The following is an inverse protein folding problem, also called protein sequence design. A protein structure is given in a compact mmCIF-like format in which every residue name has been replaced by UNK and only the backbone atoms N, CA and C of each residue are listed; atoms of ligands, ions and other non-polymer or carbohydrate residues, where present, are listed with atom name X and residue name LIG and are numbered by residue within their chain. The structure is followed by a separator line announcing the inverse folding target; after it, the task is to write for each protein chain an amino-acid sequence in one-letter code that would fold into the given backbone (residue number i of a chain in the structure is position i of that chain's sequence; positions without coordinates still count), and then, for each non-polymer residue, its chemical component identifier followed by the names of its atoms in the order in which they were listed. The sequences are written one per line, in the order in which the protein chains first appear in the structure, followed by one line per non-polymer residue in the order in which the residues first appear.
data_IF_927588956736
#
_entry.id   IF_927588956736
#
_cell.length_a   1.000
_cell.length_b   1.000
_cell.length_c   1.000
_cell.angle_alpha   90.00
_cell.angle_beta   90.00
_cell.angle_gamma   90.00
#
_symmetry.space_group_name_H-M   'P 1'
#
loop_
_entity.id
_entity.type
_entity.pdbx_description
1 polymer ?
#
# COMPACT_ATOMS: atom_id res chain seq x y z
N UNK A 1 -12.93 6.35 -8.28
CA UNK A 1 -12.38 7.47 -7.23
C UNK A 1 -12.33 8.69 -7.78
N UNK A 2 -13.53 9.83 -7.48
CA UNK A 2 -13.06 11.05 -7.85
C UNK A 2 -11.87 12.25 -7.41
N UNK A 3 -11.04 12.43 -7.24
CA UNK A 3 -10.56 13.77 -6.51
C UNK A 3 -11.53 14.36 -5.66
N UNK A 4 -12.10 15.19 -7.11
CA UNK A 4 -12.82 16.32 -6.71
C UNK A 4 -13.82 15.80 -5.29
N UNK A 5 -14.29 14.29 -4.81
CA UNK A 5 -14.90 14.10 -3.79
C UNK A 5 -14.57 14.32 -2.45
N UNK A 6 -13.20 15.20 -2.49
CA UNK A 6 -12.46 14.82 -1.02
C UNK A 6 -12.68 16.56 -0.26
N UNK A 7 -12.95 16.84 0.98
CA UNK A 7 -12.89 17.98 1.45
C UNK A 7 -11.08 18.39 1.39
N UNK A 8 -10.89 19.25 0.88
CA UNK A 8 -9.56 19.64 1.28
C UNK A 8 -9.08 21.18 2.18
N UNK A 9 -10.36 21.42 2.50
CA UNK A 9 -10.60 22.75 3.20
C UNK A 9 -9.79 22.59 4.61
N UNK A 10 -9.51 21.89 5.35
CA UNK A 10 -8.74 21.73 6.10
C UNK A 10 -7.50 20.67 5.97
N UNK A 11 -6.51 22.28 5.53
CA UNK A 11 -4.98 21.71 5.00
C UNK A 11 -4.22 21.66 6.39
N UNK A 12 -3.06 20.83 6.36
CA UNK A 12 -2.68 20.87 7.17
C UNK A 12 -0.80 21.02 6.78
N UNK A 13 -0.06 21.61 7.67
CA UNK A 13 1.36 21.71 6.98
C UNK A 13 1.85 20.14 7.83
N UNK A 14 2.84 20.07 7.42
CA UNK A 14 3.88 19.27 7.37
C UNK A 14 5.38 19.12 7.00
N UNK A 15 6.54 18.85 8.14
CA UNK A 15 7.57 19.01 7.64
C UNK A 15 8.33 17.68 7.11
N UNK A 16 9.70 17.17 6.41
CA UNK A 16 9.96 16.48 6.09
C UNK A 16 10.94 15.84 7.10
N UNK A 17 10.52 14.98 7.66
CA UNK A 17 11.60 13.99 8.71
C UNK A 17 12.80 13.58 8.17
N UNK A 18 12.44 12.81 7.15
CA UNK A 18 13.54 12.02 6.14
C UNK A 18 12.57 11.76 5.34
N UNK A 19 13.52 11.45 3.81
CA UNK A 19 13.27 10.92 2.78
C UNK A 19 14.07 9.87 2.08
N UNK A 20 14.00 8.50 2.63
CA UNK A 20 15.01 7.63 2.10
C UNK A 20 14.53 6.84 1.01
N UNK A 21 15.42 6.71 0.41
CA UNK A 21 15.45 5.73 -1.02
C UNK A 21 15.32 4.39 -0.74
N UNK A 22 14.25 3.38 -1.00
CA UNK A 22 14.56 1.97 -0.38
C UNK A 22 14.82 1.24 -1.95
N UNK A 23 15.37 1.54 -2.80
CA UNK A 23 15.93 0.77 -3.81
C UNK A 23 17.30 1.29 -4.22
N UNK A 24 17.96 0.39 -4.77
CA UNK A 24 19.92 0.72 -4.83
C UNK A 24 19.82 2.18 -5.81
N UNK A 25 20.58 2.71 -6.23
CA UNK A 25 21.23 3.98 -6.19
C UNK A 25 21.15 3.88 -7.87
N UNK A 26 21.40 2.76 -8.42
CA UNK A 26 21.29 2.52 -9.80
C UNK A 26 20.03 1.71 -10.48
N UNK A 27 19.16 1.74 -9.79
CA UNK A 27 18.07 0.61 -10.18
C UNK A 27 17.29 2.13 -10.99
N UNK A 28 16.40 1.90 -11.61
CA UNK A 28 15.43 2.57 -12.66
C UNK A 28 14.20 3.30 -11.95
N UNK A 29 14.24 1.93 -11.09
CA UNK A 29 12.65 2.18 -10.34
C UNK A 29 13.62 3.06 -8.70
N UNK A 30 12.80 4.28 -8.81
CA UNK A 30 12.97 4.76 -7.45
C UNK A 30 11.86 4.75 -6.38
N UNK A 31 12.03 4.11 -5.27
CA UNK A 31 10.90 4.12 -4.10
C UNK A 31 11.70 4.74 -3.46
N UNK A 32 10.86 5.64 -1.95
CA UNK A 32 11.51 6.19 -1.19
C UNK A 32 10.22 6.15 0.03
N UNK A 33 10.61 5.70 1.21
CA UNK A 33 9.92 5.97 2.78
C UNK A 33 10.25 7.11 2.54
N UNK A 34 9.03 8.30 3.07
CA UNK A 34 9.06 9.23 3.22
C UNK A 34 8.52 9.67 5.02
N UNK A 35 8.93 10.24 5.45
CA UNK A 35 8.85 10.44 6.91
C UNK A 35 8.00 12.10 7.14
N UNK A 36 6.90 12.28 7.59
CA UNK A 36 6.55 13.87 7.54
C UNK A 36 5.97 13.83 8.67
N UNK A 37 6.40 14.80 9.18
CA UNK A 37 6.36 15.22 10.86
C UNK A 37 5.14 16.59 10.61
N UNK A 38 3.69 16.07 11.21
CA UNK A 38 2.66 17.10 10.60
C UNK A 38 2.45 17.91 11.97
N UNK A 39 2.94 19.47 11.57
CA UNK A 39 2.20 20.40 12.44
C UNK A 39 0.74 20.78 12.69
N UNK A 40 0.54 19.16 13.44
CA UNK A 40 -0.93 19.55 14.40
C UNK A 40 -1.02 18.80 15.28
N UNK A 41 -1.08 19.46 16.80
CA UNK A 41 -1.06 18.63 17.51
C UNK A 41 -2.44 18.10 17.84
N UNK A 42 -3.73 18.16 17.19
CA UNK A 42 -5.21 17.68 16.97
C UNK A 42 -5.42 16.56 15.65
N UNK A 43 -3.95 16.38 15.26
CA UNK A 43 -3.97 15.10 13.91
C UNK A 43 -3.82 13.46 14.58
N UNK A 44 -5.17 12.96 14.09
CA UNK A 44 -4.62 11.54 14.37
C UNK A 44 -4.99 10.63 12.68
N UNK A 45 -5.13 9.61 13.37
CA UNK A 45 -5.17 8.86 12.09
C UNK A 45 -5.16 7.28 12.81
N UNK A 46 -5.95 6.37 12.29
CA UNK A 46 -6.28 5.33 12.01
C UNK A 46 -5.54 4.46 10.96
N UNK A 47 -4.61 3.37 11.56
CA UNK A 47 -4.37 2.45 10.66
C UNK A 47 -5.66 1.75 9.37
N UNK A 48 -4.76 2.24 8.09
CA UNK A 48 -5.63 2.26 6.56
C UNK A 48 -6.42 3.32 6.14
N UNK A 49 -5.95 3.85 6.91
CA UNK A 49 -6.48 5.61 6.13
C UNK A 49 -5.28 6.00 5.03
N UNK A 50 -5.74 6.86 4.28
CA UNK A 50 -4.60 7.71 3.27
C UNK A 50 -4.73 8.85 3.43
N UNK A 51 -3.68 9.83 3.28
CA UNK A 51 -3.65 11.35 3.49
C UNK A 51 -3.21 11.97 1.64
N UNK A 52 -4.35 13.07 1.83
CA UNK A 52 -3.66 13.87 0.30
C UNK A 52 -2.99 14.10 0.46
N UNK A 53 -1.94 14.51 -0.57
CA UNK A 53 -1.09 15.33 -0.39
C UNK A 53 -1.74 16.86 -1.66
N UNK A 54 -0.92 18.22 -1.67
CA UNK A 54 -1.25 18.87 -2.72
C UNK A 54 -0.25 19.75 -3.08
N UNK A 55 0.16 19.66 -4.33
CA UNK A 55 1.36 19.93 -4.90
C UNK A 55 1.47 21.21 -5.32
N UNK A 56 1.73 22.21 -4.73
CA UNK A 56 1.80 23.46 -5.22
C UNK A 56 1.93 23.86 -6.98
N UNK A 57 1.10 24.70 -7.20
CA UNK A 57 1.39 25.16 -8.57
C UNK A 57 2.51 25.82 -8.93
N UNK A 58 2.83 26.29 -10.47
CA UNK A 58 1.38 26.52 -11.50
C UNK A 58 1.14 25.19 -12.21
N UNK A 59 0.24 24.68 -12.43
CA UNK A 59 -0.40 22.99 -12.94
C UNK A 59 -1.19 23.80 -14.10
N UNK A 60 -0.86 22.87 -15.39
CA UNK A 60 -2.04 22.91 -16.56
C UNK A 60 -3.37 23.56 -16.34
N UNK A 61 -3.43 24.33 -17.50
CA UNK A 61 -5.02 24.85 -17.05
C UNK A 61 -5.69 25.62 -15.95
N UNK A 62 -4.17 26.17 -15.62
CA UNK A 62 -4.56 27.48 -14.52
C UNK A 62 -4.69 26.84 -12.72
N UNK A 63 -4.61 25.51 -13.11
CA UNK A 63 -5.13 24.85 -11.19
C UNK A 63 -3.75 25.14 -10.62
N UNK A 64 -4.19 25.83 -9.44
CA UNK A 64 -3.49 26.27 -8.40
C UNK A 64 -2.52 25.06 -7.75
N UNK A 65 -3.16 23.76 -7.61
CA UNK A 65 -2.77 22.83 -6.64
C UNK A 65 -3.22 21.42 -7.48
N UNK A 66 -2.47 20.51 -7.19
CA UNK A 66 -2.87 19.64 -7.70
C UNK A 66 -2.83 18.11 -6.36
N UNK A 67 -3.64 17.47 -6.08
CA UNK A 67 -4.27 16.16 -4.84
C UNK A 67 -3.88 15.21 -5.39
N UNK A 68 -3.09 14.75 -4.91
CA UNK A 68 -3.02 13.12 -4.57
C UNK A 68 -2.81 12.37 -3.67
N UNK A 69 -3.45 10.72 -3.70
CA UNK A 69 -3.83 10.07 -2.42
C UNK A 69 -2.80 9.39 -2.02
N UNK A 70 -2.31 9.12 -1.08
CA UNK A 70 -1.06 8.06 -0.54
C UNK A 70 -1.59 7.73 0.79
N UNK A 71 -1.43 5.88 0.51
CA UNK A 71 -1.45 5.13 2.02
C UNK A 71 -0.53 5.58 2.97
N UNK A 72 -1.34 5.70 3.93
CA UNK A 72 -0.26 5.84 5.23
C UNK A 72 0.41 4.66 5.16
N UNK A 73 1.69 4.68 5.31
CA UNK A 73 2.51 3.25 5.52
C UNK A 73 2.97 2.99 6.89
N UNK A 74 2.81 3.77 7.61
CA UNK A 74 2.96 3.71 9.04
C UNK A 74 2.92 5.32 9.97
N UNK A 75 3.34 4.96 11.45
CA UNK A 75 3.90 6.38 11.91
C UNK A 75 4.65 5.80 13.04
N UNK A 76 5.35 7.33 13.84
CA UNK A 76 5.36 7.39 15.16
C UNK A 76 4.81 8.67 16.19
N UNK A 77 5.30 8.68 17.19
CA UNK A 77 5.40 10.32 17.58
C UNK A 77 6.89 10.20 18.02
N UNK A 78 7.31 11.97 17.35
CA UNK A 78 8.24 12.47 17.48
C UNK A 78 8.67 12.90 18.79
N UNK A 79 9.61 13.09 19.10
CA UNK A 79 9.94 13.39 20.35
C UNK A 79 9.57 14.55 21.31
N UNK A 80 9.10 15.29 20.34
CA UNK A 80 8.56 16.38 20.47
C UNK A 80 6.81 16.57 20.20
N UNK A 81 6.73 15.13 20.35
CA UNK A 81 4.99 15.18 20.30
C UNK A 81 4.21 15.53 19.09
N UNK A 82 4.82 15.23 18.14
CA UNK A 82 4.68 15.56 16.97
C UNK A 82 4.17 14.14 16.25
N UNK A 83 3.14 14.18 15.45
CA UNK A 83 2.43 12.90 14.81
C UNK A 83 3.64 12.76 13.64
N UNK A 84 4.05 11.59 13.19
CA UNK A 84 5.03 11.36 12.11
C UNK A 84 3.93 10.19 11.11
N UNK A 85 4.19 10.72 10.25
CA UNK A 85 3.29 9.68 9.61
C UNK A 85 4.43 9.21 8.00
N UNK A 86 4.72 7.78 7.84
CA UNK A 86 5.10 7.75 7.20
C UNK A 86 4.70 7.16 5.67
N UNK A 87 4.89 7.82 4.04
CA UNK A 87 4.49 7.68 2.54
C UNK A 87 5.77 6.40 2.02
N UNK A 88 5.22 5.27 1.41
CA UNK A 88 5.78 5.09 0.54
C UNK A 88 5.31 5.60 -0.97
N UNK A 89 6.16 5.96 -1.54
CA UNK A 89 6.13 6.48 -3.37
C UNK A 89 6.99 6.13 -3.88
N UNK A 90 6.41 5.37 -5.00
CA UNK A 90 7.24 5.30 -6.38
C UNK A 90 7.32 6.57 -7.30
N UNK A 91 8.30 7.28 -7.37
CA UNK A 91 8.70 7.92 -8.38
C UNK A 91 8.28 7.82 -9.97
N UNK A 92 7.21 8.07 -10.22
CA UNK A 92 6.10 7.69 -11.62
C UNK A 92 6.07 8.72 -12.71
N UNK A 93 6.42 7.87 -13.73
CA UNK A 93 6.46 8.26 -15.24
C UNK A 93 5.68 8.12 -16.40
N UNK A 94 5.48 8.30 -17.34
CA UNK A 94 4.58 7.63 -18.35
C UNK A 94 5.77 8.46 -19.82
N UNK A 95 5.29 7.47 -20.82
CA UNK A 95 6.31 7.50 -22.47
C UNK A 95 4.80 7.84 -23.12
N UNK A 96 4.41 9.40 -23.70
CA UNK A 96 3.39 9.40 -24.41
C UNK A 96 3.46 8.61 -25.66
N UNK A 97 2.35 7.82 -26.33
CA UNK A 97 2.62 6.64 -27.49
C UNK A 97 2.47 7.73 -29.07
N UNK A 98 2.25 9.24 -29.17
CA UNK A 98 1.84 9.49 -30.08
C UNK A 98 3.27 10.40 -30.03
N UNK A 99 3.51 10.94 -29.07
CA UNK A 99 4.75 11.62 -29.35
C UNK A 99 6.18 11.60 -28.74
N UNK A 100 5.97 10.59 -28.09
CA UNK A 100 7.43 10.02 -26.98
C UNK A 100 8.16 10.41 -26.55
N UNK A 101 7.71 11.57 -25.66
CA UNK A 101 7.94 12.63 -24.86
C UNK A 101 7.65 11.62 -23.54
N UNK A 102 8.50 11.90 -22.87
CA UNK A 102 8.40 11.12 -21.12
C UNK A 102 7.61 12.77 -20.47
N UNK A 103 6.92 12.11 -19.67
CA UNK A 103 5.96 13.06 -18.68
C UNK A 103 6.11 12.42 -17.12
N UNK A 104 6.40 13.35 -16.59
CA UNK A 104 6.78 12.67 -15.16
C UNK A 104 5.69 13.18 -13.93
N UNK A 105 5.24 12.18 -13.26
CA UNK A 105 4.22 12.34 -12.41
C UNK A 105 4.24 13.48 -11.43
N UNK A 106 3.09 14.60 -11.01
CA UNK A 106 3.34 15.52 -10.59
C UNK A 106 3.45 15.33 -8.92
N UNK A 107 2.74 14.71 -8.34
CA UNK A 107 2.83 14.39 -7.00
C UNK A 107 4.16 13.14 -6.76
N UNK A 108 4.76 12.55 -7.50
CA UNK A 108 5.71 11.46 -6.50
C UNK A 108 6.71 11.95 -7.57
N UNK A 109 7.00 12.77 -8.45
CA UNK A 109 8.02 13.63 -8.62
C UNK A 109 8.52 14.97 -6.98
N UNK A 110 7.24 15.87 -7.03
CA UNK A 110 7.83 16.47 -5.93
C UNK A 110 8.29 15.76 -4.47
N UNK A 111 7.13 14.65 -4.20
CA UNK A 111 7.45 13.84 -3.02
C UNK A 111 9.39 13.50 -2.62
N UNK A 112 9.50 13.08 -4.05
CA UNK A 112 10.70 12.03 -4.43
C UNK A 112 11.78 13.31 -3.97
N UNK A 113 11.38 14.76 -4.83
CA UNK A 113 12.39 15.32 -4.74
C UNK A 113 12.79 16.55 -3.38
N UNK A 114 11.92 16.16 -2.26
CA UNK A 114 11.83 16.69 -1.18
C UNK A 114 13.00 16.38 -0.13
N UNK A 115 13.53 17.12 0.25
CA UNK A 115 14.36 17.50 1.21
C UNK A 115 13.77 17.18 3.10
N UNK A 116 14.89 16.51 3.52
CA UNK A 116 14.50 16.73 5.22
C UNK A 116 14.52 18.13 5.38
N UNK A 117 13.81 18.65 6.56
CA UNK A 117 13.01 19.74 6.48
C UNK A 117 12.82 20.71 5.68
N UNK A 118 12.09 20.65 4.19
CA UNK A 118 10.84 20.87 3.42
C UNK A 118 9.62 20.46 3.78
N UNK A 119 9.07 21.30 3.50
CA UNK A 119 7.67 20.93 3.98
C UNK A 119 6.47 20.84 2.83
N UNK A 120 5.43 20.66 2.90
CA UNK A 120 4.45 19.61 2.03
C UNK A 120 2.43 20.18 2.84
N UNK A 121 1.92 20.04 1.61
CA UNK A 121 0.33 20.69 2.14
C UNK A 121 -0.39 19.34 2.51
N UNK A 122 -0.96 18.71 3.38
CA UNK A 122 -1.83 17.71 3.50
C UNK A 122 -3.02 17.90 3.81
N UNK A 123 -3.87 17.34 3.07
CA UNK A 123 -5.66 17.02 3.68
C UNK A 123 -5.82 15.61 4.19
N UNK A 124 -7.01 15.42 4.94
CA UNK A 124 -7.50 14.69 5.29
C UNK A 124 -7.23 14.60 7.11
N UNK A 125 -6.79 13.02 7.51
CA UNK A 125 -7.28 11.69 6.55
C UNK A 125 -7.97 11.74 6.23
N UNK A 126 -8.15 10.54 5.01
CA UNK A 126 -9.44 10.01 4.85
C UNK A 126 -9.53 8.16 5.20
N UNK A 127 -10.63 7.93 5.36
CA UNK A 127 -11.16 6.25 5.12
C UNK A 127 -11.81 6.50 3.88
N UNK A 128 -10.50 5.58 2.89
CA UNK A 128 -10.60 5.11 1.77
C UNK A 128 -11.39 3.77 1.36
N UNK A 129 -10.89 2.29 1.98
CA UNK A 129 -11.10 0.95 1.80
C UNK A 129 -10.82 0.36 2.79
N UNK A 130 -9.95 0.56 3.99
CA UNK A 130 -9.02 -0.37 4.87
C UNK A 130 -9.59 0.12 6.51
N UNK A 131 -10.40 -0.90 7.09
CA UNK A 131 -10.39 -0.73 8.75
C UNK A 131 -9.74 -1.97 9.02
N UNK A 132 -9.15 -2.15 10.12
CA UNK A 132 -8.64 -3.37 10.83
C UNK A 132 -9.52 -3.99 11.72
N UNK A 133 -9.74 -5.04 11.87
CA UNK A 133 -10.74 -6.06 12.68
C UNK A 133 -10.08 -5.72 13.93
N UNK A 134 -11.23 -5.74 14.89
CA UNK A 134 -10.86 -5.24 16.40
C UNK A 134 -10.77 -6.93 17.21
N UNK A 135 -11.21 -7.83 16.47
CA UNK A 135 -10.91 -9.53 17.15
C UNK A 135 -9.61 -9.73 17.01
N UNK A 136 -8.71 -10.20 17.99
CA UNK A 136 -6.94 -10.24 17.36
C UNK A 136 -7.18 -11.94 17.17
N UNK A 137 -8.59 -12.47 17.06
CA UNK A 137 -8.62 -14.29 16.27
C UNK A 137 -8.89 -13.77 15.06
N UNK A 138 -9.58 -12.64 14.66
CA UNK A 138 -9.21 -12.25 12.80
C UNK A 138 -8.20 -12.81 12.41
N UNK A 139 -8.47 -13.80 10.89
CA UNK A 139 -7.24 -13.93 10.27
C UNK A 139 -7.05 -12.77 9.08
N UNK A 140 -6.21 -12.34 8.37
CA UNK A 140 -6.12 -11.27 7.60
C UNK A 140 -5.20 -11.51 6.37
N UNK A 141 -6.27 -11.61 5.38
CA UNK A 141 -5.38 -12.32 3.63
C UNK A 141 -5.19 -10.58 3.23
N UNK A 142 -3.64 -10.36 3.38
CA UNK A 142 -3.17 -9.28 2.41
C UNK A 142 -2.76 -9.69 1.10
N UNK A 143 -3.13 -8.62 -0.13
CA UNK A 143 -2.61 -8.93 -1.25
C UNK A 143 -2.06 -7.35 -2.06
N UNK A 144 -1.22 -7.08 -1.77
CA UNK A 144 -0.20 -5.90 -1.97
C UNK A 144 0.91 -5.85 -2.84
N UNK A 145 0.86 -5.51 -4.15
CA UNK A 145 1.64 -5.52 -5.62
C UNK A 145 2.31 -4.27 -5.19
N UNK A 146 3.73 -4.16 -5.62
CA UNK A 146 4.48 -2.42 -5.44
C UNK A 146 4.11 -1.83 -3.95
N UNK A 147 3.75 -0.98 -4.27
CA UNK A 147 3.60 0.73 -3.83
C UNK A 147 2.47 0.09 -2.38
N UNK A 148 0.78 -0.64 -3.18
CA UNK A 148 0.44 -1.67 -2.46
C UNK A 148 0.73 -1.76 -1.03
N UNK A 149 1.88 -2.69 -0.89
CA UNK A 149 2.56 -2.75 0.51
C UNK A 149 2.09 -1.78 1.73
N UNK A 150 2.36 -1.02 1.28
CA UNK A 150 1.98 0.43 2.09
C UNK A 150 1.30 0.37 3.44
N UNK A 151 -0.31 0.27 3.30
CA UNK A 151 -0.87 -0.12 4.39
C UNK A 151 -0.79 -1.37 5.00
N UNK A 152 -0.65 -2.74 4.64
CA UNK A 152 -0.07 -3.94 5.21
C UNK A 152 0.96 -3.28 6.22
N UNK A 153 2.27 -2.90 5.89
CA UNK A 153 3.20 -2.67 6.26
C UNK A 153 2.85 -1.55 7.87
N UNK A 154 1.90 -0.77 7.69
CA UNK A 154 1.00 -0.21 8.94
C UNK A 154 0.57 -1.07 9.82
N UNK A 155 -0.68 -1.89 9.13
CA UNK A 155 -1.05 -3.02 9.81
C UNK A 155 -0.59 -3.67 10.84
N UNK A 156 0.50 -4.19 10.42
CA UNK A 156 1.57 -5.28 10.63
C UNK A 156 2.39 -4.80 11.76
N UNK A 157 3.17 -3.60 11.42
CA UNK A 157 3.66 -2.67 12.86
C UNK A 157 2.55 -2.73 13.75
N UNK A 158 1.43 -2.24 13.82
CA UNK A 158 0.24 -2.00 14.55
C UNK A 158 -0.19 -3.46 15.41
N UNK A 159 -0.41 -4.10 14.42
CA UNK A 159 -0.79 -5.55 15.31
C UNK A 159 0.12 -6.03 16.17
N UNK A 160 1.43 -6.15 15.70
CA UNK A 160 2.80 -6.77 16.66
C UNK A 160 3.18 -5.52 17.28
N UNK A 161 3.26 -4.72 16.92
CA UNK A 161 4.24 -4.11 18.18
C UNK A 161 3.62 -2.45 18.84
N UNK A 162 2.04 -2.79 18.45
CA UNK A 162 1.73 -1.70 19.58
C UNK A 162 0.00 -2.43 20.11
N UNK A 163 -0.15 -2.87 19.66
CA UNK A 163 -1.42 -3.97 20.31
C UNK A 163 -1.03 -5.36 21.14
N UNK A 164 -0.12 -6.18 20.33
CA UNK A 164 0.57 -7.35 20.88
C UNK A 164 -0.38 -8.17 20.71
N UNK A 165 0.05 -10.01 20.85
CA UNK A 165 -0.97 -10.78 21.13
C UNK A 165 -2.08 -11.29 20.05
N UNK A 166 -1.79 -11.30 18.67
CA UNK A 166 -2.15 -11.57 17.05
C UNK A 166 -2.47 -13.13 17.56
N UNK A 167 -4.08 -13.36 17.56
CA UNK A 167 -3.83 -15.02 17.60
C UNK A 167 -4.58 -15.78 16.14
N UNK A 168 -4.97 -14.92 15.08
CA UNK A 168 -5.33 -15.24 13.95
C UNK A 168 -4.69 -15.16 12.99
N UNK A 169 -4.88 -16.08 11.56
CA UNK A 169 -3.08 -15.95 11.12
C UNK A 169 -3.42 -14.26 10.06
N UNK A 170 -2.02 -14.03 9.67
CA UNK A 170 -1.51 -12.99 8.89
C UNK A 170 -0.72 -13.28 8.05
N UNK A 171 -1.47 -13.37 6.40
CA UNK A 171 -1.09 -13.89 5.16
C UNK A 171 -0.92 -12.53 4.70
N UNK A 172 0.62 -12.50 3.92
CA UNK A 172 0.83 -11.51 2.58
C UNK A 172 0.93 -11.92 2.02
N UNK A 173 0.64 -11.53 0.63
CA UNK A 173 1.45 -12.20 -0.41
C UNK A 173 1.72 -10.46 -1.35
N UNK A 174 2.74 -10.10 -1.22
CA UNK A 174 3.43 -9.03 -1.79
C UNK A 174 4.15 -9.43 -2.67
N UNK A 175 4.60 -8.27 -3.59
CA UNK A 175 4.80 -8.61 -5.39
C UNK A 175 5.66 -7.53 -5.79
N UNK A 176 6.17 -7.60 -6.47
CA UNK A 176 6.53 -6.74 -7.52
C UNK A 176 7.23 -7.27 -9.02
N UNK A 177 7.88 -6.36 -10.20
CA UNK A 177 8.21 -6.50 -11.52
C UNK A 177 9.73 -7.17 -10.61
N UNK A 178 10.42 -7.17 -9.75
CA UNK A 178 11.87 -7.55 -9.69
C UNK A 178 11.88 -7.78 -8.05
N UNK A 179 12.98 -8.52 -7.65
CA UNK A 179 13.20 -8.18 -6.50
C UNK A 179 13.83 -6.94 -5.79
N UNK A 180 14.54 -6.24 -6.90
CA UNK A 180 15.35 -5.06 -6.14
C UNK A 180 13.80 -4.01 -5.93
N UNK A 181 12.37 -4.05 -6.32
CA UNK A 181 11.16 -3.39 -5.96
C UNK A 181 10.25 -3.99 -5.08
N UNK A 182 10.82 -5.06 -4.18
CA UNK A 182 10.18 -5.66 -3.13
C UNK A 182 10.21 -4.71 -1.93
N UNK A 183 9.51 -3.62 -1.64
CA UNK A 183 9.42 -2.56 -0.84
C UNK A 183 9.59 -3.02 0.40
N UNK A 184 10.25 -2.85 1.82
CA UNK A 184 10.86 -3.07 2.78
C UNK A 184 11.25 -4.70 3.13
N UNK A 185 11.47 -5.38 2.30
CA UNK A 185 11.29 -6.79 1.77
C UNK A 185 12.80 -6.94 0.62
N UNK A 186 13.58 -5.86 0.75
CA UNK A 186 14.79 -6.26 0.14
C UNK A 186 15.97 -5.71 0.90
N UNK A 187 17.38 -5.84 -0.02
CA UNK A 187 18.48 -5.72 1.02
C UNK A 187 18.81 -4.04 1.48
N UNK A 188 17.76 -3.44 0.85
CA UNK A 188 18.20 -2.09 1.35
C UNK A 188 17.05 -1.66 2.40
N UNK A 189 16.34 -2.59 2.54
CA UNK A 189 15.24 -1.89 3.77
C UNK A 189 14.27 -3.26 3.82
N UNK A 190 14.56 -4.35 5.01
CA UNK A 190 13.49 -5.10 5.19
C UNK A 190 12.86 -5.37 6.47
N UNK A 191 12.25 -4.21 6.74
CA UNK A 191 11.74 -3.64 7.90
C UNK A 191 10.55 -4.95 8.63
N UNK A 192 9.88 -5.39 7.07
CA UNK A 192 9.13 -6.80 7.29
C UNK A 192 9.42 -8.32 8.14
N UNK A 193 10.71 -8.45 7.74
CA UNK A 193 11.41 -9.37 8.05
C UNK A 193 11.52 -9.52 9.77
N UNK A 194 11.79 -8.11 10.27
CA UNK A 194 11.55 -8.53 11.99
C UNK A 194 10.05 -9.32 12.53
N UNK A 195 9.21 -9.03 11.86
CA UNK A 195 7.80 -9.98 12.17
C UNK A 195 8.04 -11.43 11.64
N UNK A 196 8.99 -11.97 11.30
CA UNK A 196 8.78 -13.82 10.94
C UNK A 196 9.42 -14.61 12.24
N UNK A 197 9.29 -13.83 13.33
CA UNK A 197 9.77 -14.59 14.41
C UNK A 197 8.39 -14.63 14.82
N UNK A 198 7.25 -14.30 14.56
CA UNK A 198 5.64 -14.04 15.08
C UNK A 198 4.84 -15.17 14.25
N UNK A 199 4.55 -16.22 15.06
CA UNK A 199 4.13 -17.47 14.79
C UNK A 199 2.90 -17.50 13.78
N UNK A 200 2.33 -16.08 13.72
CA UNK A 200 0.84 -16.12 12.97
C UNK A 200 1.22 -14.93 12.06
N UNK A 201 2.21 -14.77 11.59
CA UNK A 201 2.70 -14.24 10.44
C UNK A 201 3.10 -15.28 9.33
N UNK A 202 2.89 -14.68 8.38
CA UNK A 202 3.55 -15.37 6.44
C UNK A 202 3.57 -14.35 5.83
N UNK A 203 4.74 -14.33 5.14
CA UNK A 203 5.08 -13.37 3.78
C UNK A 203 5.43 -14.28 2.60
N UNK A 204 4.57 -13.83 1.55
CA UNK A 204 4.82 -15.15 0.54
C UNK A 204 4.81 -13.86 -0.72
N UNK A 205 6.16 -13.98 -1.45
CA UNK A 205 6.82 -13.17 -2.39
C UNK A 205 5.69 -13.98 -3.75
N UNK A 206 5.67 -12.79 -4.54
CA UNK A 206 4.96 -12.99 -6.03
C UNK A 206 5.91 -12.04 -6.48
N UNK A 207 6.76 -12.36 -8.04
CA UNK A 207 7.73 -11.91 -8.55
C UNK A 207 7.07 -12.32 -10.12
N UNK A 208 7.66 -11.29 -10.87
CA UNK A 208 7.66 -11.21 -12.70
C UNK A 208 8.68 -12.60 -12.84
N UNK A 209 8.11 -13.09 -13.86
CA UNK A 209 9.04 -14.16 -13.89
C UNK A 209 10.22 -14.15 -15.32
N UNK A 210 9.62 -12.64 -15.72
CA UNK A 210 10.67 -12.56 -17.33
C UNK A 210 10.30 -10.93 -17.29
N UNK A 211 10.53 -9.67 -16.14
CA UNK A 211 10.05 -8.66 -15.62
C UNK A 211 11.00 -7.88 -17.19
N UNK A 212 12.30 -8.19 -18.02
CA UNK A 212 12.54 -7.41 -18.71
C UNK A 212 11.57 -7.56 -19.67
N UNK A 213 10.40 -8.34 -19.92
CA UNK A 213 9.41 -8.03 -21.06
C UNK A 213 8.29 -8.31 -20.88
N UNK A 214 8.53 -7.59 -19.61
CA UNK A 214 7.42 -6.38 -18.84
C UNK A 214 6.14 -7.83 -18.75
N UNK A 215 6.36 -9.19 -18.70
CA UNK A 215 5.58 -10.04 -18.02
C UNK A 215 4.88 -9.73 -16.40
N UNK A 216 3.53 -9.48 -16.55
CA UNK A 216 3.08 -9.14 -14.94
C UNK A 216 3.59 -10.22 -13.92
N UNK A 217 3.55 -9.76 -12.72
CA UNK A 217 3.92 -10.39 -11.31
C UNK A 217 2.95 -11.82 -11.31
N UNK A 218 4.06 -12.98 -11.30
CA UNK A 218 3.01 -14.30 -10.75
C UNK A 218 2.53 -14.92 -9.35
N UNK A 219 1.42 -14.02 -9.14
CA UNK A 219 0.91 -14.05 -8.47
C UNK A 219 0.00 -15.13 -8.42
N UNK A 220 -0.71 -15.91 -9.41
CA UNK A 220 -0.85 -17.04 -9.47
C UNK A 220 -0.27 -18.75 -9.12
N UNK A 221 1.46 -18.51 -9.47
CA UNK A 221 1.81 -19.35 -8.78
C UNK A 221 2.54 -19.02 -6.94
N UNK A 222 2.43 -17.88 -6.96
CA UNK A 222 2.82 -17.41 -6.02
C UNK A 222 1.54 -18.24 -4.79
N UNK A 223 0.58 -17.92 -5.25
CA UNK A 223 -1.07 -18.40 -4.54
C UNK A 223 -0.95 -19.77 -4.08
N UNK A 224 -0.51 -20.57 -5.50
CA UNK A 224 -0.91 -21.85 -5.79
C UNK A 224 -0.03 -22.61 -5.02
N UNK A 225 1.53 -22.48 -4.61
CA UNK A 225 2.25 -22.61 -3.41
C UNK A 225 1.61 -23.51 -2.00
N UNK A 226 0.18 -22.46 -1.61
CA UNK A 226 -0.60 -22.31 -0.75
C UNK A 226 -1.96 -22.24 -0.29
N UNK A 227 -2.63 -22.53 -1.64
CA UNK A 227 -3.93 -22.90 -2.54
C UNK A 227 -4.66 -23.43 -1.21
N UNK A 228 -4.72 -24.58 -0.66
CA UNK A 228 -5.21 -25.47 1.02
C UNK A 228 -5.29 -24.44 1.73
N UNK A 229 -4.53 -23.47 2.15
CA UNK A 229 -4.78 -22.76 3.18
C UNK A 229 -5.29 -21.25 2.60
N UNK A 230 -5.25 -20.95 1.41
CA UNK A 230 -6.08 -19.40 1.03
C UNK A 230 -7.36 -19.85 0.51
N UNK A 231 -7.53 -21.26 0.33
CA UNK A 231 -9.39 -21.73 0.63
C UNK A 231 -9.83 -21.64 1.36
N UNK A 232 -8.97 -22.33 2.47
CA UNK A 232 -9.44 -22.58 3.84
C UNK A 232 -9.68 -21.20 4.57
N UNK A 233 -8.88 -20.16 4.57
CA UNK A 233 -9.01 -18.69 4.94
C UNK A 233 -10.27 -18.47 4.32
N UNK A 234 -10.38 -18.21 3.08
CA UNK A 234 -11.70 -17.59 2.42
C UNK A 234 -13.18 -18.10 2.73
N UNK A 235 -13.32 -18.82 2.89
CA UNK A 235 -14.06 -20.01 3.72
C UNK A 235 -14.37 -19.51 5.62
N UNK A 236 -13.28 -19.27 6.17
CA UNK A 236 -13.55 -18.56 7.81
C UNK A 236 -14.05 -17.45 7.77
N UNK A 237 -15.32 -17.39 8.76
CA UNK A 237 -15.70 -15.83 9.12
C UNK A 237 -15.09 -15.31 9.46
N UNK A 238 -14.22 -15.39 10.18
CA UNK A 238 -13.24 -14.59 10.77
C UNK A 238 -11.81 -13.91 9.64
N UNK A 239 -12.19 -14.51 8.74
CA UNK A 239 -11.01 -14.13 7.51
C UNK A 239 -11.81 -12.44 6.79
N UNK A 240 -10.36 -11.37 7.15
CA UNK A 240 -10.54 -10.47 6.09
C UNK A 240 -9.74 -9.97 5.18
N UNK A 241 -10.07 -10.08 3.68
CA UNK A 241 -9.38 -9.38 2.46
C UNK A 241 -8.85 -8.73 2.14
N UNK A 242 -8.02 -8.00 2.57
CA UNK A 242 -7.17 -6.43 1.50
C UNK A 242 -6.73 -6.88 0.61
N UNK A 243 -6.76 -5.75 -0.22
CA UNK A 243 -5.78 -6.21 -1.79
C UNK A 243 -5.62 -4.71 -2.20
N UNK A 244 -4.50 -4.48 -2.58
CA UNK A 244 -3.55 -3.08 -2.66
C UNK A 244 -2.84 -2.86 -3.70
N UNK A 245 -3.01 -2.00 -4.67
CA UNK A 245 -2.06 -2.18 -5.77
C UNK A 245 -2.51 -1.00 -6.91
N UNK A 246 -2.04 -1.58 -8.32
CA UNK A 246 -2.10 -0.87 -9.47
C UNK A 246 -3.72 -1.92 -10.34
N UNK A 247 -4.08 -1.27 -10.98
CA UNK A 247 -5.10 -1.71 -11.54
C UNK A 247 -5.33 -3.24 -11.52
N UNK A 248 -4.27 -3.72 -12.22
CA UNK A 248 -4.29 -5.09 -12.99
C UNK A 248 -3.89 -5.60 -11.72
N UNK A 249 -3.85 -5.76 -10.56
CA UNK A 249 -4.07 -6.37 -9.81
C UNK A 249 -5.32 -7.67 -9.37
N UNK A 250 -6.37 -6.72 -9.57
CA UNK A 250 -7.92 -7.49 -9.91
C UNK A 250 -8.14 -8.36 -10.62
N UNK A 251 -7.23 -8.39 -11.39
CA UNK A 251 -7.31 -9.54 -12.56
C UNK A 251 -6.74 -10.78 -12.42
N UNK A 252 -5.13 -10.12 -11.78
CA UNK A 252 -4.25 -11.24 -11.26
C UNK A 252 -5.00 -12.28 -10.43
N UNK A 253 -5.83 -11.41 -9.32
CA UNK A 253 -6.08 -11.98 -7.79
C UNK A 253 -7.43 -12.61 -8.45
N UNK A 254 -8.45 -12.54 -9.57
CA UNK A 254 -9.47 -12.92 -9.39
C UNK A 254 -8.53 -14.51 -10.43
N UNK A 255 -8.04 -13.96 -11.29
CA UNK A 255 -7.54 -15.68 -12.29
C UNK A 255 -7.00 -16.70 -11.46
N UNK A 256 -5.91 -16.12 -9.96
CA UNK A 256 -5.17 -17.13 -8.96
C UNK A 256 -6.35 -17.87 -8.08
N UNK A 257 -7.55 -17.07 -7.74
CA UNK A 257 -8.87 -17.35 -6.61
C UNK A 257 -9.31 -18.64 -7.53
N UNK A 258 -9.81 -18.07 -8.62
CA UNK A 258 -10.63 -19.14 -9.69
C UNK A 258 -9.98 -20.68 -9.83
N UNK A 259 -8.41 -20.42 -9.72
CA UNK A 259 -7.24 -21.51 -9.99
C UNK A 259 -7.75 -22.29 -8.80
N UNK A 260 -7.02 -21.94 -7.83
CA UNK A 260 -7.20 -22.22 -6.42
C UNK A 260 -8.78 -23.04 -6.07
N UNK A 261 -9.93 -22.14 -6.48
CA UNK A 261 -11.27 -22.42 -6.12
C UNK A 261 -11.58 -24.01 -7.03
N UNK A 262 -11.47 -23.82 -8.51
CA UNK A 262 -11.20 -24.74 -9.66
C UNK A 262 -12.71 -24.45 -10.06
N UNK A 263 -13.55 -23.12 -9.77
CA UNK A 263 -14.82 -22.39 -10.17
C UNK A 263 -14.85 -21.19 -10.20
N UNK A 264 -15.25 -20.49 -11.42
CA UNK A 264 -15.49 -18.92 -11.46
C UNK A 264 -17.05 -18.55 -10.59
N UNK A 265 -17.69 -19.58 -10.87
CA UNK A 265 -18.81 -19.08 -10.00
C UNK A 265 -18.83 -19.36 -8.51
N UNK A 266 -18.06 -20.70 -7.96
CA UNK A 266 -17.85 -20.31 -6.39
C UNK A 266 -17.27 -19.54 -5.87
N UNK A 267 -16.13 -18.95 -6.67
CA UNK A 267 -15.12 -17.50 -6.71
C UNK A 267 -16.10 -16.15 -6.33
N UNK A 268 -17.13 -15.92 -7.29
CA UNK A 268 -17.62 -14.79 -7.37
C UNK A 268 -18.93 -15.21 -6.29
N UNK A 269 -19.17 -16.30 -5.78
CA UNK A 269 -20.15 -16.14 -4.97
C UNK A 269 -19.56 -16.01 -3.01
N UNK A 270 -18.57 -16.51 -3.80
CA UNK A 270 -17.34 -16.15 -2.29
C UNK A 270 -17.29 -15.13 -1.97
N UNK A 271 -16.68 -14.12 -3.05
CA UNK A 271 -16.07 -12.77 -3.22
C UNK A 271 -17.34 -11.91 -3.26
N UNK A 272 -18.60 -11.86 -3.18
CA UNK A 272 -19.43 -11.36 -2.90
C UNK A 272 -20.42 -11.34 -1.85
N UNK A 273 -20.30 -12.52 -1.42
CA UNK A 273 -20.37 -12.85 0.19
C UNK A 273 -19.75 -11.65 1.28
N UNK A 274 -18.53 -12.10 0.77
CA UNK A 274 -17.05 -11.42 1.89
C UNK A 274 -17.43 -9.98 1.85
N UNK A 275 -17.83 -9.28 0.21
CA UNK A 275 -18.38 -8.11 0.56
C UNK A 275 -19.18 -7.75 1.11
N UNK A 276 -20.52 -8.37 1.45
CA UNK A 276 -21.46 -7.87 1.75
C UNK A 276 -21.72 -8.15 3.08
N UNK A 277 -20.63 -9.03 4.00
CA UNK A 277 -20.09 -9.65 4.98
C UNK A 277 -19.08 -8.26 5.55
N UNK A 278 -18.57 -7.15 4.87
CA UNK A 278 -17.54 -6.17 5.08
C UNK A 278 -16.31 -6.77 5.39
N UNK A 279 -15.98 -8.17 4.67
CA UNK A 279 -14.82 -9.12 5.13
C UNK A 279 -13.82 -8.52 3.71
N UNK A 280 -14.39 -7.93 2.51
CA UNK A 280 -13.66 -7.85 1.27
C UNK A 280 -13.16 -6.26 1.53
N UNK A 281 -12.04 -5.69 1.09
CA UNK A 281 -11.88 -4.29 0.88
C UNK A 281 -10.32 -4.59 -0.29
N UNK A 282 -10.91 -3.71 -1.33
CA UNK A 282 -9.94 -3.02 -2.35
C UNK A 282 -9.44 -1.89 -2.13
N UNK A 283 -8.43 -1.37 -2.50
CA UNK A 283 -7.68 0.25 -2.31
C UNK A 283 -7.25 -0.20 -3.97
N UNK A 284 -7.36 0.12 -4.74
CA UNK A 284 -7.32 0.02 -6.38
C UNK A 284 -6.91 1.70 -7.35
N UNK A 285 -5.66 1.75 -7.29
CA UNK A 285 -5.32 2.58 -8.27
C UNK A 285 -4.56 3.00 -9.60
#
# INVERSE_FOLDING_TARGET
MRLKDYDTTRQMRASVVSSTRITPDNSETELRHIDLAVDSIDFDYQVGQSIGVLVPGPHEFGLKEYLRLYSIAGGRTADDFKPVISLLVKRCYYIDDFNGERYDGKASNYLCDLKQGDTVTLVGPYNIAFALPKEKDANLLMIGLGTGIAPFRAFIKHIYSDLGGWEGDVRLYHGAMTGIELAYMNDQNADLKYYYDEETFKAFQALSPRAHFDVPVDLEGAMAENADEVWTLLQDPKTHVYVAGLKQISGLLDEALVKIIGSPETYEQQKAKMIDEGRWAELIY
#
